data_IF_770047837690
#
_entry.id   IF_770047837690
#
_cell.length_a   1.000
_cell.length_b   1.000
_cell.length_c   1.000
_cell.angle_alpha   90.00
_cell.angle_beta   90.00
_cell.angle_gamma   90.00
#
_symmetry.space_group_name_H-M   'P 1'
#
loop_
_entity.id
_entity.type
_entity.pdbx_description
1 polymer ?
#
# COMPACT_ATOMS: atom_id res chain seq x y z
N UNK A 1 -12.27 12.06 19.58
CA UNK A 1 -14.01 12.31 18.98
C UNK A 1 -14.58 10.52 18.54
N UNK A 2 -15.47 10.58 17.87
CA UNK A 2 -16.10 9.79 17.20
C UNK A 2 -15.48 9.79 16.29
N UNK A 3 -14.88 8.45 15.43
CA UNK A 3 -14.64 8.26 14.19
C UNK A 3 -15.68 8.73 13.07
N UNK A 4 -15.45 9.24 12.19
CA UNK A 4 -16.97 9.36 11.08
C UNK A 4 -17.00 8.08 10.21
N UNK A 5 -15.96 8.29 9.50
CA UNK A 5 -15.25 7.04 8.50
C UNK A 5 -14.37 5.84 8.98
N UNK A 6 -14.41 4.73 8.68
CA UNK A 6 -13.93 3.86 8.67
C UNK A 6 -12.40 3.88 8.09
N UNK A 7 -12.48 4.79 7.03
CA UNK A 7 -10.89 5.33 6.51
C UNK A 7 -9.71 5.51 7.78
N UNK A 8 -10.21 6.57 8.61
CA UNK A 8 -9.75 6.72 9.86
C UNK A 8 -8.92 6.25 10.48
N UNK A 9 -9.45 5.39 10.52
CA UNK A 9 -8.73 3.94 11.08
C UNK A 9 -7.12 3.92 10.22
N UNK A 10 -7.23 3.78 9.46
CA UNK A 10 -5.95 3.22 8.51
C UNK A 10 -5.13 3.75 8.51
N UNK A 11 -4.75 5.28 8.76
CA UNK A 11 -3.84 6.09 8.86
C UNK A 11 -3.11 5.73 10.43
N UNK A 12 -3.53 5.39 11.15
CA UNK A 12 -2.69 5.32 12.35
C UNK A 12 -2.45 4.26 12.19
N UNK A 13 -3.32 2.86 11.73
CA UNK A 13 -3.02 1.55 11.69
C UNK A 13 -1.68 1.31 11.02
N UNK A 14 -1.94 2.07 10.15
CA UNK A 14 -0.56 1.91 8.94
C UNK A 14 0.95 2.14 9.65
N UNK A 15 0.85 3.71 9.99
CA UNK A 15 1.74 4.03 10.71
C UNK A 15 2.43 3.36 11.94
N UNK A 16 1.19 2.89 12.76
CA UNK A 16 1.67 1.56 13.88
C UNK A 16 2.55 0.44 13.40
N UNK A 17 2.02 -0.24 12.26
CA UNK A 17 3.03 -1.43 11.74
C UNK A 17 4.19 -1.10 10.83
N UNK A 18 4.64 0.24 9.87
CA UNK A 18 5.22 0.58 9.41
C UNK A 18 6.65 1.08 10.40
N UNK A 19 6.52 1.47 11.45
CA UNK A 19 6.99 1.60 12.50
C UNK A 19 7.59 0.79 13.33
N UNK A 20 7.43 -0.47 13.20
CA UNK A 20 7.83 -1.94 13.83
C UNK A 20 8.33 -2.44 12.09
N UNK A 21 8.75 -2.03 11.10
CA UNK A 21 9.45 -2.16 9.79
C UNK A 21 8.65 -3.01 9.13
N UNK A 22 7.22 -2.88 8.87
CA UNK A 22 6.49 -3.72 7.73
C UNK A 22 6.22 -2.02 6.32
N UNK A 23 6.15 -2.90 5.64
CA UNK A 23 5.38 -2.22 4.11
C UNK A 23 4.41 -2.65 4.04
N UNK A 24 3.54 -1.47 4.53
CA UNK A 24 2.21 -1.50 4.19
C UNK A 24 1.48 -1.40 3.36
N UNK A 25 0.38 -2.06 2.80
CA UNK A 25 -0.68 -1.89 1.74
C UNK A 25 -1.87 -1.60 1.84
N UNK A 26 -2.91 -0.91 1.65
CA UNK A 26 -4.30 -1.04 1.58
C UNK A 26 -5.28 -2.12 0.57
N UNK A 27 -6.08 -2.32 1.23
CA UNK A 27 -7.09 -2.98 0.06
C UNK A 27 -6.69 -4.10 -0.89
N UNK A 28 -5.55 -4.86 -0.41
CA UNK A 28 -4.83 -5.78 -0.93
C UNK A 28 -5.92 -7.38 -1.30
N UNK A 29 -6.10 -7.95 -2.21
CA UNK A 29 -7.48 -8.77 -2.13
C UNK A 29 -8.51 -9.05 -0.80
N UNK A 30 -9.41 -7.29 -0.84
CA UNK A 30 -10.22 -7.30 0.24
C UNK A 30 -9.99 -7.11 1.47
N UNK A 31 -8.66 -7.34 1.64
CA UNK A 31 -8.02 -7.16 3.20
C UNK A 31 -8.18 -5.48 3.43
N UNK A 32 -8.40 -5.18 4.58
CA UNK A 32 -8.15 -3.80 4.45
C UNK A 32 -6.67 -2.90 4.52
N UNK A 33 -5.77 -3.58 5.34
CA UNK A 33 -4.47 -3.69 5.29
C UNK A 33 -3.78 -4.77 5.24
N UNK A 34 -2.79 -5.27 4.52
CA UNK A 34 -1.58 -6.20 4.54
C UNK A 34 -0.46 -5.38 4.74
N UNK A 35 0.38 -6.11 6.14
CA UNK A 35 1.75 -5.68 6.16
C UNK A 35 2.94 -7.30 5.32
N UNK A 36 3.43 -6.84 4.66
CA UNK A 36 5.00 -7.81 4.83
C UNK A 36 6.31 -7.21 5.39
N UNK A 37 7.19 -7.81 5.60
CA UNK A 37 8.34 -7.71 6.35
C UNK A 37 8.69 -8.97 5.45
N UNK A 38 10.67 -8.31 5.52
CA UNK A 38 11.75 -9.01 4.63
C UNK A 38 12.04 -9.99 5.38
N UNK A 39 12.13 -10.19 6.81
CA UNK A 39 12.79 -11.48 7.71
C UNK A 39 11.19 -12.52 7.86
N UNK A 40 9.90 -12.26 7.71
CA UNK A 40 9.05 -13.05 7.89
C UNK A 40 8.10 -12.83 6.75
N UNK A 41 8.25 -14.70 6.36
CA UNK A 41 7.29 -15.23 5.52
C UNK A 41 5.96 -14.63 5.43
N UNK A 42 4.75 -14.95 6.66
CA UNK A 42 3.85 -14.97 6.70
C UNK A 42 3.30 -13.30 6.44
N UNK A 43 2.30 -12.92 5.56
CA UNK A 43 2.48 -11.27 5.82
C UNK A 43 1.18 -10.82 6.75
N UNK A 44 1.39 -9.55 7.93
CA UNK A 44 0.06 -9.05 8.48
C UNK A 44 -0.74 -8.90 7.87
N UNK A 45 -1.89 -9.03 8.45
CA UNK A 45 -3.36 -9.15 8.02
C UNK A 45 -4.18 -8.18 8.91
N UNK A 46 -4.64 -6.90 8.83
CA UNK A 46 -5.90 -6.20 9.27
C UNK A 46 -6.79 -6.26 8.98
N UNK A 47 -7.84 -5.84 9.66
CA UNK A 47 -9.45 -5.69 9.05
C UNK A 47 -10.10 -4.57 10.32
N UNK A 48 -10.55 -3.75 9.88
CA UNK A 48 -10.93 -2.83 10.58
C UNK A 48 -12.56 -2.29 10.24
N UNK A 49 -13.19 -2.13 11.71
CA UNK A 49 -14.71 -1.89 11.39
C UNK A 49 -14.63 -0.41 12.69
N UNK A 50 -15.41 0.64 12.73
CA UNK A 50 -15.77 1.32 13.58
C UNK A 50 -15.92 0.79 15.08
N UNK A 51 -16.50 0.06 15.07
CA UNK A 51 -17.08 -1.06 16.32
C UNK A 51 -16.70 -2.02 15.94
N UNK A 52 -16.21 -3.20 16.95
CA UNK A 52 -16.37 -4.66 17.05
C UNK A 52 -17.73 -5.38 16.96
N UNK A 53 -18.06 -6.35 15.79
CA UNK A 53 -19.30 -6.92 15.45
C UNK A 53 -19.00 -8.32 14.92
N UNK A 54 -20.06 -8.77 14.70
CA UNK A 54 -20.16 -10.47 13.89
C UNK A 54 -19.28 -10.59 12.59
N UNK A 55 -19.57 -9.31 11.62
CA UNK A 55 -18.61 -9.01 10.34
C UNK A 55 -17.15 -9.20 10.47
N UNK A 56 -16.96 -8.39 11.54
CA UNK A 56 -15.25 -8.12 11.52
C UNK A 56 -14.50 -9.41 11.99
N UNK A 57 -15.51 -9.98 12.96
CA UNK A 57 -14.89 -11.53 13.56
C UNK A 57 -14.78 -12.29 12.47
N UNK A 58 -16.04 -12.25 11.54
CA UNK A 58 -15.74 -13.28 10.61
C UNK A 58 -14.71 -13.52 9.65
N UNK A 59 -14.66 -12.03 8.80
CA UNK A 59 -13.82 -11.45 8.23
C UNK A 59 -12.13 -11.71 9.20
N UNK A 60 -11.68 -11.79 10.48
CA UNK A 60 -10.93 -11.93 10.65
C UNK A 60 -10.23 -13.41 10.60
N UNK A 61 -11.37 -13.92 10.77
CA UNK A 61 -11.19 -15.71 11.06
C UNK A 61 -11.34 -16.08 9.49
N UNK A 62 -11.85 -15.83 8.37
CA UNK A 62 -11.39 -15.99 7.04
C UNK A 62 -9.92 -15.74 6.89
N UNK A 63 -9.34 -14.11 6.95
CA UNK A 63 -7.91 -14.36 7.19
C UNK A 63 -7.06 -15.60 7.75
N UNK A 64 -7.20 -15.83 9.25
CA UNK A 64 -6.25 -17.04 9.55
C UNK A 64 -6.30 -17.85 8.43
N UNK A 65 -6.93 -18.43 7.41
CA UNK A 65 -6.37 -19.31 6.73
C UNK A 65 -5.26 -18.80 5.55
N UNK A 66 -5.11 -17.37 5.32
CA UNK A 66 -3.68 -16.83 4.66
C UNK A 66 -2.93 -16.26 5.32
N UNK A 67 -3.16 -15.78 6.60
CA UNK A 67 -1.60 -16.15 7.22
C UNK A 67 -2.02 -16.24 9.74
N UNK A 68 -0.96 -16.50 9.91
CA UNK A 68 -1.27 -16.19 11.76
C UNK A 68 -1.31 -14.75 12.06
N UNK A 69 -1.11 -14.02 11.65
CA UNK A 69 -0.78 -12.67 11.66
C UNK A 69 -1.88 -11.74 11.43
N UNK A 70 -3.00 -11.89 11.70
CA UNK A 70 -4.58 -11.34 12.03
C UNK A 70 -4.63 -10.53 12.98
N UNK A 71 -5.26 -9.41 12.78
CA UNK A 71 -5.71 -8.56 13.96
C UNK A 71 -6.62 -7.59 13.09
N UNK A 72 -7.82 -7.72 14.11
CA UNK A 72 -9.22 -7.14 14.07
C UNK A 72 -8.62 -5.71 14.66
N UNK A 73 -9.16 -4.46 14.00
CA UNK A 73 -8.85 -3.10 14.67
C UNK A 73 -10.17 -2.31 14.80
N UNK A 74 -10.48 -1.78 15.55
CA UNK A 74 -11.56 -1.22 16.09
C UNK A 74 -11.57 0.41 16.86
N UNK A 75 -12.69 1.41 16.32
CA UNK A 75 -12.48 2.64 17.52
C UNK A 75 -12.55 2.28 18.90
N UNK A 76 -11.46 2.58 19.63
CA UNK A 76 -12.22 2.90 21.54
C UNK A 76 -12.86 4.60 21.91
N UNK A 77 -14.11 4.58 21.34
CA UNK A 77 -14.56 5.94 21.74
C UNK A 77 -14.79 5.98 23.28
N UNK A 78 -13.87 6.93 23.91
CA UNK A 78 -13.82 7.24 25.62
C UNK A 78 -15.28 8.07 25.63
N UNK A 79 -16.15 8.28 25.20
CA UNK A 79 -17.36 9.09 25.66
C UNK A 79 -18.69 7.32 25.85
N UNK A 80 -18.19 6.57 25.21
CA UNK A 80 -19.59 5.45 25.26
C UNK A 80 -18.89 4.89 26.39
N UNK A 81 -18.80 4.62 27.94
CA UNK A 81 -18.19 3.64 28.35
C UNK A 81 -19.78 3.09 28.82
N UNK A 82 -18.94 1.74 28.87
CA UNK A 82 -20.49 0.70 29.52
C UNK A 82 -21.12 0.53 27.99
N UNK A 83 -21.19 0.80 26.45
CA UNK A 83 -21.45 0.33 25.34
C UNK A 83 -21.73 -1.38 25.51
N UNK A 84 -22.28 -2.29 24.75
CA UNK A 84 -21.95 -3.47 24.71
C UNK A 84 -20.52 -4.26 23.82
N UNK A 85 -20.03 -2.99 23.02
CA UNK A 85 -18.80 -2.90 22.12
C UNK A 85 -17.50 -2.57 22.77
N UNK A 86 -17.56 -2.55 24.06
CA UNK A 86 -16.53 -2.15 25.04
C UNK A 86 -16.36 -2.70 26.29
N UNK A 87 -16.94 -4.68 26.41
CA UNK A 87 -16.39 -5.16 26.92
C UNK A 87 -14.94 -6.16 26.31
N UNK A 88 -14.00 -5.04 26.99
CA UNK A 88 -12.70 -5.40 26.27
C UNK A 88 -12.47 -6.04 27.01
N UNK A 89 -12.29 -6.76 27.97
CA UNK A 89 -12.20 -8.04 28.37
C UNK A 89 -12.27 -9.67 28.07
N UNK A 90 -13.66 -9.14 27.86
CA UNK A 90 -14.32 -10.65 27.29
C UNK A 90 -14.27 -10.63 25.53
N UNK A 91 -14.25 -9.53 24.90
CA UNK A 91 -13.30 -8.90 23.10
C UNK A 91 -12.00 -9.83 23.24
N UNK A 92 -11.20 -9.48 23.82
CA UNK A 92 -9.73 -9.91 24.28
C UNK A 92 -9.75 -11.21 24.46
N UNK A 93 -10.50 -12.13 25.63
CA UNK A 93 -10.30 -13.63 25.66
C UNK A 93 -11.05 -14.18 24.46
N UNK A 94 -12.35 -13.32 24.26
CA UNK A 94 -12.50 -14.05 22.33
C UNK A 94 -11.82 -14.32 21.57
N UNK A 95 -10.93 -13.07 21.23
CA UNK A 95 -10.38 -13.30 20.13
C UNK A 95 -8.67 -13.82 20.24
N UNK A 96 -8.03 -13.88 21.79
CA UNK A 96 -7.17 -14.93 22.16
C UNK A 96 -7.19 -15.96 21.75
N UNK A 97 -8.64 -17.28 21.56
CA UNK A 97 -8.77 -18.38 21.74
C UNK A 97 -8.97 -18.73 20.52
N UNK A 98 -9.87 -17.21 19.68
CA UNK A 98 -9.54 -17.77 18.32
C UNK A 98 -8.27 -17.26 17.53
N UNK A 99 -7.07 -17.10 18.00
CA UNK A 99 -5.67 -16.63 16.99
C UNK A 99 -5.90 -15.77 17.02
N UNK A 100 -6.47 -14.55 16.93
CA UNK A 100 -6.65 -13.64 16.52
C UNK A 100 -6.31 -12.10 17.28
N UNK A 101 -5.26 -10.81 16.96
CA UNK A 101 -5.17 -9.89 17.56
C UNK A 101 -6.47 -8.40 17.27
N UNK A 102 -6.17 -8.21 18.86
CA UNK A 102 -7.13 -7.57 19.01
C UNK A 102 -6.60 -5.94 19.26
N UNK A 103 -6.60 -4.64 18.05
CA UNK A 103 -6.09 -3.66 18.51
C UNK A 103 -7.23 -2.64 18.11
N UNK A 104 -7.08 -1.36 19.34
CA UNK A 104 -7.76 -0.42 19.19
C UNK A 104 -7.36 1.17 19.36
N UNK A 105 -8.34 1.97 18.80
CA UNK A 105 -7.29 3.47 18.22
C UNK A 105 -8.19 4.23 18.81
N UNK A 106 -8.01 4.94 19.47
CA UNK A 106 -8.54 6.06 19.92
C UNK A 106 -7.97 7.55 19.93
N UNK A 107 -8.89 8.33 19.45
CA UNK A 107 -8.90 9.43 18.64
C UNK A 107 -9.16 10.68 19.53
N UNK A 108 -8.14 11.46 19.50
CA UNK A 108 -8.41 12.88 20.32
C UNK A 108 -8.45 14.05 19.61
N UNK A 109 -8.50 14.94 19.79
CA UNK A 109 -8.79 16.94 19.14
C UNK A 109 -7.70 17.57 19.12
N UNK A 110 -6.32 16.69 20.12
CA UNK A 110 -5.75 18.04 19.70
C UNK A 110 -4.46 17.51 20.00
N UNK A 111 -4.48 16.04 20.03
CA UNK A 111 -3.45 15.01 20.11
C UNK A 111 -3.46 13.68 19.16
N UNK A 112 -2.05 13.17 19.02
CA UNK A 112 -2.30 11.77 17.87
C UNK A 112 -3.00 10.71 18.11
N UNK A 113 -3.47 10.18 16.84
CA UNK A 113 -4.34 8.83 17.60
C UNK A 113 -3.45 8.12 18.23
N UNK A 114 -4.12 7.35 19.26
CA UNK A 114 -3.55 6.31 20.27
C UNK A 114 -3.81 4.83 19.78
N UNK A 115 -3.08 3.90 19.73
CA UNK A 115 -3.00 2.48 19.71
C UNK A 115 -2.62 2.04 20.61
N UNK A 116 -3.72 1.18 20.91
CA UNK A 116 -3.40 -0.05 22.31
C UNK A 116 -3.97 -1.82 21.61
N UNK A 117 -2.94 -2.28 21.77
CA UNK A 117 -2.80 -3.71 21.43
C UNK A 117 -3.32 -4.70 22.89
N UNK A 118 -4.74 -4.82 22.53
CA UNK A 118 -5.38 -5.67 23.62
C UNK A 118 -4.86 -6.95 23.67
N UNK A 119 -4.61 -7.77 22.23
CA UNK A 119 -3.77 -9.27 22.97
C UNK A 119 -3.07 -9.11 21.17
N UNK A 120 -2.41 -9.47 21.22
CA UNK A 120 -1.39 -9.97 20.20
C UNK A 120 -1.72 -11.70 19.60
N UNK A 121 -1.79 -11.42 18.37
CA UNK A 121 -2.24 -13.07 17.47
C UNK A 121 -1.36 -14.28 17.98
N UNK A 122 -1.99 -15.05 18.68
CA UNK A 122 -1.01 -16.41 18.50
C UNK A 122 -1.12 -16.88 17.31
N UNK A 123 0.37 -16.97 17.19
CA UNK A 123 0.91 -17.86 16.31
C UNK A 123 0.29 -19.51 16.73
N UNK A 124 -0.93 -19.48 15.55
CA UNK A 124 -1.61 -21.10 15.57
C UNK A 124 -0.53 -21.62 15.01
N UNK A 125 -0.29 -22.83 15.72
CA UNK A 125 0.08 -24.05 14.55
C UNK A 125 -1.18 -24.53 14.32
N UNK A 126 -0.89 -24.19 12.51
CA UNK A 126 -1.55 -25.33 11.56
C UNK A 126 -2.88 -25.84 12.49
N UNK A 127 -4.03 -25.36 12.31
CA UNK A 127 -4.97 -26.68 12.48
C UNK A 127 -4.97 -27.84 11.57
N UNK A 128 -4.50 -28.97 11.86
CA UNK A 128 -4.04 -29.87 10.81
C UNK A 128 -5.53 -30.71 10.12
N UNK A 129 -5.75 -29.70 9.42
CA UNK A 129 -7.07 -29.97 8.46
C UNK A 129 -6.29 -30.87 7.15
N UNK A 130 -7.15 -31.46 6.99
CA UNK A 130 -6.68 -31.99 5.64
C UNK A 130 -5.42 -31.92 4.46
N UNK A 131 -4.30 -32.00 4.11
CA UNK A 131 -3.59 -31.86 3.06
C UNK A 131 -4.21 -31.07 2.25
N UNK A 132 -5.25 -31.23 1.63
CA UNK A 132 -5.90 -30.27 1.13
C UNK A 132 -6.67 -29.00 1.34
N UNK A 133 -6.58 -28.52 2.42
CA UNK A 133 -6.84 -26.71 3.26
C UNK A 133 -5.55 -26.71 3.12
N UNK A 134 -4.55 -26.86 3.81
CA UNK A 134 -3.12 -26.69 4.01
C UNK A 134 -2.57 -25.93 2.44
N UNK A 135 -2.65 -26.52 1.64
CA UNK A 135 -2.54 -26.52 0.09
C UNK A 135 -3.78 -24.89 -0.90
N UNK A 136 -4.91 -25.35 -0.58
CA UNK A 136 -5.39 -24.41 -0.70
C UNK A 136 -4.78 -22.73 -0.04
N UNK A 137 -5.11 -22.70 1.07
CA UNK A 137 -4.35 -21.70 2.07
C UNK A 137 -3.37 -21.00 1.38
N UNK A 138 -2.00 -21.64 1.07
CA UNK A 138 -0.91 -21.43 0.37
C UNK A 138 -1.17 -20.72 -0.91
N UNK A 139 -2.11 -21.26 -1.84
CA UNK A 139 -2.30 -20.66 -3.05
C UNK A 139 -3.11 -19.39 -3.49
N UNK A 140 -4.02 -19.27 -1.79
CA UNK A 140 -4.66 -17.95 -1.60
C UNK A 140 -3.68 -16.94 -1.10
N UNK A 141 -2.47 -17.45 -0.16
CA UNK A 141 -1.41 -16.17 0.69
C UNK A 141 -0.93 -16.23 -0.84
N UNK A 142 -0.26 -16.82 -1.48
CA UNK A 142 0.53 -16.41 -2.66
C UNK A 142 -0.06 -15.42 -3.92
N UNK A 143 -1.22 -15.65 -4.41
CA UNK A 143 -2.05 -14.33 -4.66
C UNK A 143 -2.26 -13.02 -4.10
N UNK A 144 -2.37 -13.17 -2.49
CA UNK A 144 -2.44 -12.20 -1.64
C UNK A 144 -1.16 -11.33 -2.20
N UNK A 145 -0.12 -12.06 -1.36
CA UNK A 145 1.34 -11.51 -1.87
C UNK A 145 1.66 -11.28 -3.47
N UNK A 146 1.31 -11.58 -4.04
CA UNK A 146 1.34 -11.14 -5.98
C UNK A 146 0.48 -10.01 -6.07
N UNK A 147 -0.34 -9.90 -5.37
CA UNK A 147 -1.43 -8.34 -5.72
C UNK A 147 -0.39 -7.28 -4.87
N UNK A 148 -0.12 -7.43 -3.46
CA UNK A 148 0.50 -6.82 -2.77
C UNK A 148 2.20 -6.04 -3.48
N UNK A 149 2.93 -7.17 -4.35
CA UNK A 149 4.21 -6.92 -4.52
C UNK A 149 3.72 -5.95 -5.96
N UNK A 150 2.56 -6.44 -6.86
CA UNK A 150 2.35 -5.53 -7.71
C UNK A 150 1.38 -4.21 -7.25
N UNK A 151 1.21 -3.52 -6.56
CA UNK A 151 0.45 -2.50 -6.37
C UNK A 151 1.90 -1.48 -6.36
N UNK A 152 2.13 -0.35 -6.86
CA UNK A 152 3.15 0.80 -6.59
C UNK A 152 2.85 1.63 -5.44
N UNK A 153 1.63 1.98 -4.92
CA UNK A 153 1.81 2.79 -3.75
C UNK A 153 0.22 2.34 -2.90
N UNK A 154 0.11 3.28 -1.78
CA UNK A 154 -0.71 3.28 -1.07
C UNK A 154 -2.11 4.08 -1.79
N UNK A 155 -2.18 4.41 -2.80
CA UNK A 155 -3.57 5.42 -3.30
C UNK A 155 -5.09 4.85 -2.79
N UNK A 156 -5.15 4.01 -1.87
CA UNK A 156 -6.55 3.57 -1.40
C UNK A 156 -6.39 4.20 -0.20
N UNK A 157 -6.74 5.13 0.39
CA UNK A 157 -6.90 5.88 2.01
C UNK A 157 -8.21 4.84 2.25
N UNK A 158 -8.23 3.90 2.62
CA UNK A 158 -9.76 2.89 2.42
C UNK A 158 -10.94 3.32 2.83
N UNK A 159 -12.12 2.85 2.32
CA UNK A 159 -13.58 3.38 2.29
C UNK A 159 -14.25 4.29 1.96
N UNK A 160 -13.62 5.35 1.44
CA UNK A 160 -14.30 6.43 0.99
C UNK A 160 -15.39 6.20 -0.03
N UNK A 161 -16.55 6.54 0.54
CA UNK A 161 -17.99 6.08 0.13
C UNK A 161 -18.04 6.91 -1.25
N UNK A 162 -17.23 7.49 -2.41
CA UNK A 162 -17.44 7.87 -3.84
C UNK A 162 -16.32 7.56 -3.97
N UNK A 163 -15.06 7.06 -4.24
CA UNK A 163 -13.90 6.77 -4.63
C UNK A 163 -13.79 5.20 -5.12
N UNK A 164 -14.17 5.06 -6.30
CA UNK A 164 -13.98 3.47 -6.72
C UNK A 164 -12.69 3.06 -6.57
N UNK A 165 -12.80 2.16 -5.67
CA UNK A 165 -12.10 0.90 -5.40
C UNK A 165 -10.33 0.55 -6.48
N UNK A 166 -9.32 1.07 -6.39
CA UNK A 166 -8.44 1.05 -7.24
C UNK A 166 -7.63 -0.13 -6.76
N UNK A 167 -7.79 -1.25 -7.76
CA UNK A 167 -7.23 -2.63 -7.88
C UNK A 167 -6.24 -2.94 -8.30
N UNK A 168 -4.57 -3.48 -8.32
CA UNK A 168 -3.92 -3.54 -9.29
C UNK A 168 -3.55 -3.75 -10.36
N UNK A 169 -4.85 -4.35 -11.01
CA UNK A 169 -5.23 -4.56 -12.29
C UNK A 169 -5.78 -3.13 -12.98
N UNK A 170 -6.55 -2.50 -12.32
CA UNK A 170 -6.90 -1.31 -12.85
C UNK A 170 -5.66 -0.06 -12.64
N UNK A 171 -4.78 -0.15 -11.90
CA UNK A 171 -3.35 0.81 -11.68
C UNK A 171 -2.64 0.47 -13.33
N UNK A 172 -2.61 -0.96 -13.66
CA UNK A 172 -1.86 -1.36 -14.75
C UNK A 172 -2.35 -0.73 -15.86
N UNK A 173 -4.21 -0.90 -16.04
CA UNK A 173 -4.93 -1.00 -16.97
C UNK A 173 -4.74 0.82 -17.06
N UNK A 174 -4.76 1.81 -16.17
CA UNK A 174 -4.58 2.97 -16.39
C UNK A 174 -3.14 3.58 -17.02
N UNK A 175 -2.65 3.02 -16.23
CA UNK A 175 -0.64 3.15 -16.80
C UNK A 175 -0.61 2.80 -18.46
N UNK A 176 -1.27 1.67 -19.10
CA UNK A 176 -1.15 1.16 -20.46
C UNK A 176 -2.82 2.17 -21.11
N UNK A 177 -3.84 2.36 -20.49
CA UNK A 177 -4.46 3.33 -21.03
C UNK A 177 -4.09 4.63 -20.93
N UNK A 178 -2.74 5.72 -20.42
CA UNK A 178 -2.16 6.78 -20.51
C UNK A 178 -0.80 6.77 -21.89
N UNK A 179 -0.34 5.64 -21.56
CA UNK A 179 0.18 5.48 -22.78
C UNK A 179 -0.16 4.95 -24.01
N UNK A 180 -1.11 4.71 -24.34
CA UNK A 180 -1.59 4.51 -25.09
C UNK A 180 -2.72 5.87 -25.62
N UNK A 181 -2.97 6.87 -24.52
CA UNK A 181 -3.33 8.24 -24.92
C UNK A 181 -2.20 8.78 -25.79
N UNK A 182 -0.79 8.75 -24.95
CA UNK A 182 0.26 9.75 -25.67
C UNK A 182 0.59 9.30 -27.16
N UNK A 183 0.46 7.83 -27.21
CA UNK A 183 0.94 7.59 -28.53
C UNK A 183 -0.18 7.21 -29.79
N UNK A 184 -0.93 6.97 -29.30
CA UNK A 184 -2.12 6.64 -30.65
C UNK A 184 -2.40 5.43 -30.34
N UNK A 185 -2.65 4.70 -31.30
CA UNK A 185 -2.32 3.19 -31.30
C UNK A 185 -0.98 2.84 -31.36
N UNK A 186 -1.05 1.44 -30.62
CA UNK A 186 0.14 0.78 -30.20
C UNK A 186 -0.14 -0.58 -30.11
N UNK A 187 1.22 -1.48 -29.73
CA UNK A 187 1.31 -2.48 -29.64
C UNK A 187 1.78 -2.98 -28.31
N UNK A 188 0.93 -4.38 -27.84
CA UNK A 188 0.76 -4.96 -26.65
C UNK A 188 2.78 -4.75 -26.16
N UNK A 189 3.46 -5.14 -26.90
CA UNK A 189 4.86 -5.60 -26.61
C UNK A 189 5.67 -3.69 -26.23
N UNK A 190 4.98 -2.93 -27.06
CA UNK A 190 5.54 -1.66 -26.99
C UNK A 190 4.92 -0.96 -25.42
N UNK A 191 3.73 -1.02 -25.28
CA UNK A 191 2.93 -0.70 -24.18
C UNK A 191 3.94 -1.18 -22.99
N UNK A 192 4.44 -2.52 -23.20
CA UNK A 192 4.53 -3.05 -22.11
C UNK A 192 6.08 -2.51 -21.41
N UNK A 193 6.96 -2.40 -22.80
CA UNK A 193 8.09 -1.64 -22.04
C UNK A 193 7.76 -0.36 -21.51
N UNK A 194 6.96 0.52 -22.35
CA UNK A 194 7.17 1.83 -21.56
C UNK A 194 6.78 1.70 -20.46
N UNK A 195 5.76 1.24 -20.08
CA UNK A 195 4.79 1.37 -18.48
C UNK A 195 5.41 0.55 -17.79
N UNK A 196 6.53 -0.36 -18.32
CA UNK A 196 6.84 -1.67 -17.34
C UNK A 196 6.06 -2.80 -17.00
N UNK A 197 4.66 -2.62 -17.57
CA UNK A 197 3.41 -3.28 -16.99
C UNK A 197 3.76 -5.00 -18.21
N UNK A 198 4.45 -5.86 -17.78
CA UNK A 198 4.93 -7.12 -18.04
C UNK A 198 3.33 -7.84 -18.80
N UNK A 199 2.21 -7.23 -18.61
CA UNK A 199 1.35 -8.66 -18.38
C UNK A 199 0.19 -7.44 -19.50
N UNK A 200 0.82 -6.37 -19.84
CA UNK A 200 0.15 -5.28 -20.84
C UNK A 200 -0.96 -6.47 -21.86
N UNK A 201 -0.82 -7.51 -22.73
CA UNK A 201 -1.03 -8.01 -23.47
C UNK A 201 -2.38 -8.46 -23.30
N UNK A 202 -2.29 -9.34 -21.52
CA UNK A 202 -3.33 -9.68 -20.89
C UNK A 202 -4.55 -8.72 -20.70
N UNK A 203 -4.32 -7.41 -20.53
CA UNK A 203 -5.02 -6.62 -19.61
C UNK A 203 -5.44 -6.23 -21.10
N UNK A 204 -4.98 -6.04 -22.56
CA UNK A 204 -5.57 -5.54 -23.23
C UNK A 204 -6.57 -6.62 -24.05
N UNK A 205 -6.25 -7.37 -23.90
CA UNK A 205 -7.31 -8.73 -24.49
C UNK A 205 -8.24 -9.01 -23.30
N UNK A 206 -8.26 -9.14 -22.28
CA UNK A 206 -9.07 -9.45 -21.25
C UNK A 206 -10.13 -8.11 -20.86
N UNK A 207 -9.53 -7.00 -21.24
CA UNK A 207 -10.40 -5.57 -21.53
C UNK A 207 -11.49 -4.89 -20.49
N UNK A 208 -11.31 -6.19 -19.38
CA UNK A 208 -12.93 -6.07 -18.49
C UNK A 208 -13.60 -4.59 -17.94
N UNK A 209 -13.17 -3.72 -17.83
CA UNK A 209 -13.42 -2.05 -18.12
C UNK A 209 -14.08 -1.51 -19.51
N UNK A 210 -13.61 -1.97 -20.70
CA UNK A 210 -14.04 -1.80 -22.09
C UNK A 210 -12.97 -0.47 -22.18
N UNK A 211 -12.03 -0.31 -21.80
CA UNK A 211 -11.05 0.69 -22.35
C UNK A 211 -10.36 0.43 -23.67
N UNK A 212 -9.81 -0.45 -23.73
CA UNK A 212 -8.94 -0.83 -24.81
C UNK A 212 -10.24 -1.27 -26.37
N UNK A 213 -9.56 -0.94 -27.48
CA UNK A 213 -9.99 -1.08 -29.03
C UNK A 213 -9.00 -1.97 -29.68
N UNK A 214 -9.02 -3.23 -30.09
CA UNK A 214 -8.62 -3.73 -31.16
C UNK A 214 -8.58 -3.25 -32.68
N UNK A 215 -7.74 -2.30 -33.27
CA UNK A 215 -7.73 -1.73 -34.49
C UNK A 215 -7.81 -3.05 -35.48
N UNK A 216 -6.69 -3.82 -35.38
CA UNK A 216 -6.04 -4.63 -36.48
C UNK A 216 -5.23 -5.86 -35.42
N UNK A 217 -4.44 -6.96 -36.04
CA UNK A 217 -3.94 -7.81 -35.58
C UNK A 217 -2.44 -7.06 -34.58
N UNK A 218 -2.27 -7.51 -33.26
CA UNK A 218 -1.37 -6.50 -32.84
C UNK A 218 -1.32 -5.54 -31.94
N UNK A 219 -2.57 -4.37 -32.56
CA UNK A 219 -2.79 -3.36 -32.56
C UNK A 219 -4.30 -2.56 -31.83
N UNK A 220 -3.81 -2.06 -31.00
CA UNK A 220 -4.99 -1.65 -29.67
C UNK A 220 -4.96 0.17 -29.99
N UNK A 221 -5.77 0.70 -29.65
CA UNK A 221 -6.28 2.25 -29.46
C UNK A 221 -7.15 2.30 -28.25
N UNK A 222 -7.33 3.41 -28.03
CA UNK A 222 -8.21 3.85 -26.86
C UNK A 222 -9.43 4.06 -26.90
N UNK A 223 -10.65 3.49 -26.34
CA UNK A 223 -12.06 4.00 -26.32
C UNK A 223 -12.32 5.29 -25.64
N UNK A 224 -13.44 5.90 -26.25
CA UNK A 224 -13.78 6.72 -25.45
C UNK A 224 -14.37 6.71 -23.85
N UNK A 225 -14.35 5.35 -23.51
CA UNK A 225 -14.40 5.38 -22.05
C UNK A 225 -13.52 5.15 -21.15
N UNK A 226 -12.09 4.99 -21.93
CA UNK A 226 -10.65 4.77 -21.59
C UNK A 226 -10.31 5.85 -21.34
N UNK A 227 -10.91 7.06 -22.08
CA UNK A 227 -10.43 8.33 -22.24
C UNK A 227 -11.18 9.01 -20.86
N UNK A 228 -12.24 8.61 -20.50
CA UNK A 228 -13.05 9.09 -19.39
C UNK A 228 -12.50 8.51 -18.32
N UNK A 229 -12.00 7.21 -18.28
CA UNK A 229 -11.59 7.20 -17.09
C UNK A 229 -10.28 7.73 -16.36
N UNK A 230 -9.50 7.82 -18.02
CA UNK A 230 -7.83 8.69 -17.25
C UNK A 230 -8.44 9.81 -16.66
N UNK A 231 -9.28 10.85 -17.20
CA UNK A 231 -9.79 12.03 -16.51
C UNK A 231 -10.19 11.83 -15.09
N UNK A 232 -11.15 10.61 -14.86
CA UNK A 232 -11.55 10.47 -13.32
C UNK A 232 -10.41 9.75 -12.88
N UNK A 233 -9.54 9.25 -12.85
CA UNK A 233 -8.43 8.88 -12.15
C UNK A 233 -7.33 9.98 -12.29
N UNK A 234 -7.01 10.84 -12.63
CA UNK A 234 -6.10 11.52 -13.21
C UNK A 234 -5.05 12.18 -11.91
N UNK A 235 -5.41 11.99 -10.58
CA UNK A 235 -5.06 12.44 -9.73
C UNK A 235 -3.80 11.13 -9.39
N UNK A 236 -4.39 9.42 -10.18
CA UNK A 236 -3.70 8.96 -9.48
C UNK A 236 -2.08 8.71 -10.54
N UNK A 237 -2.42 9.42 -11.62
CA UNK A 237 -1.37 9.49 -12.80
C UNK A 237 -0.10 9.98 -12.42
N UNK A 238 -0.49 11.32 -11.99
CA UNK A 238 0.37 12.59 -11.66
C UNK A 238 1.10 12.00 -10.46
N UNK A 239 1.23 11.26 -9.52
CA UNK A 239 1.90 10.63 -8.63
C UNK A 239 2.81 9.21 -9.13
N UNK A 240 2.37 8.43 -9.59
CA UNK A 240 3.02 7.46 -10.52
C UNK A 240 4.01 8.05 -11.60
N UNK A 241 3.86 9.16 -12.27
CA UNK A 241 5.32 9.77 -12.81
C UNK A 241 5.92 10.28 -12.07
N UNK A 242 5.72 10.76 -11.16
CA UNK A 242 6.67 10.97 -10.12
C UNK A 242 7.48 9.78 -9.22
N UNK A 243 6.79 8.79 -8.88
CA UNK A 243 8.02 7.45 -8.24
C UNK A 243 8.65 7.05 -9.48
N UNK A 244 7.92 6.87 -10.80
CA UNK A 244 8.83 6.47 -11.66
C UNK A 244 9.82 7.62 -12.19
N UNK A 245 10.10 8.25 -12.01
CA UNK A 245 11.49 9.29 -11.93
C UNK A 245 11.87 9.39 -10.97
N UNK A 246 11.67 9.04 -9.63
CA UNK A 246 12.37 8.82 -8.42
C UNK A 246 13.05 7.31 -8.57
N UNK A 247 12.44 6.52 -9.00
CA UNK A 247 12.98 4.97 -9.22
C UNK A 247 14.29 5.13 -10.21
N UNK A 248 14.47 6.11 -11.16
CA UNK A 248 15.24 6.12 -12.33
C UNK A 248 16.27 7.71 -12.06
N UNK A 249 16.13 7.81 -11.19
CA UNK A 249 17.10 9.47 -11.20
C UNK A 249 18.37 8.21 -10.12
N UNK A 250 19.47 8.53 -10.53
CA UNK A 250 20.64 7.83 -10.37
C UNK A 250 20.87 7.90 -8.99
N UNK A 251 20.81 7.48 -8.01
CA UNK A 251 21.33 7.87 -6.85
C UNK A 251 23.09 8.56 -6.52
N UNK A 252 22.87 9.97 -7.05
CA UNK A 252 24.22 10.05 -6.66
C UNK A 252 24.42 10.42 -5.43
N UNK A 253 25.34 8.66 -5.22
CA UNK A 253 25.94 8.84 -3.99
C UNK A 253 27.20 9.55 -3.01
N UNK A 254 26.37 10.58 -2.47
CA UNK A 254 27.19 11.89 -2.29
C UNK A 254 28.36 11.44 -0.83
N UNK A 255 28.23 10.72 -0.35
CA UNK A 255 28.99 9.75 0.72
C UNK A 255 30.21 9.52 0.07
N UNK A 256 30.38 9.74 -1.18
CA UNK A 256 31.80 8.64 -1.97
C UNK A 256 32.39 10.39 -2.31
N UNK A 257 31.81 11.54 -2.52
CA UNK A 257 32.56 12.73 -2.49
C UNK A 257 33.08 12.93 -0.89
N UNK A 258 34.36 12.32 -0.78
CA UNK A 258 35.66 12.37 0.38
C UNK A 258 35.72 14.06 -0.80
N UNK A 259 35.28 15.08 0.27
CA UNK A 259 36.10 16.37 0.30
C UNK A 259 37.24 16.79 1.29
N UNK A 260 38.48 15.83 0.92
CA UNK A 260 39.35 16.38 2.12
C UNK A 260 39.48 17.76 2.28
N UNK A 261 38.89 17.92 3.61
CA UNK A 261 39.16 19.50 4.19
C UNK A 261 40.76 19.68 4.25
N UNK A 262 41.41 18.81 4.67
CA UNK A 262 43.40 19.23 3.80
C UNK A 262 43.25 20.25 2.23
N UNK A 263 42.27 19.53 1.35
CA UNK A 263 42.58 19.84 0.06
C UNK A 263 41.83 21.23 -0.39
N UNK A 264 41.12 21.34 0.20
CA UNK A 264 40.59 22.46 0.60
C UNK A 264 40.99 23.38 1.47
N UNK A 265 41.41 23.59 2.30
CA UNK A 265 42.18 24.19 2.83
C UNK A 265 44.01 24.97 2.17
N UNK A 266 44.27 24.08 1.87
CA UNK A 266 45.44 24.21 0.73
C UNK A 266 44.58 24.65 -0.77
N UNK A 267 43.60 24.34 -1.21
CA UNK A 267 43.31 25.65 -2.22
C UNK A 267 42.86 26.90 -2.39
N UNK A 268 42.57 27.08 -0.89
CA UNK A 268 41.91 28.61 0.11
C UNK A 268 43.48 29.04 0.49
N UNK A 269 44.38 28.52 0.67
CA UNK A 269 45.98 29.03 1.03
C UNK A 269 46.63 29.65 -0.49
N UNK A 270 46.02 29.07 -1.13
CA UNK A 270 47.20 29.15 -2.69
C UNK A 270 45.87 30.25 -3.36
N UNK A 271 44.73 30.59 -3.30
CA UNK A 271 43.75 31.36 -3.52
C UNK A 271 43.74 32.60 -2.74
N UNK A 272 44.22 32.67 -1.60
CA UNK A 272 44.29 34.35 -0.86
C UNK A 272 44.85 34.90 -1.39
N UNK A 273 46.55 34.87 -2.16
CA UNK A 273 47.05 36.13 -3.04
C UNK A 273 46.28 36.30 -3.86
N UNK A 274 45.44 36.09 -4.02
CA UNK A 274 44.89 36.23 -5.86
C UNK A 274 43.21 37.02 -5.24
N UNK A 275 43.11 36.98 -4.14
CA UNK A 275 42.10 37.48 -3.96
C UNK A 275 41.81 39.35 -3.41
N UNK A 276 43.20 39.49 -3.01
CA UNK A 276 43.65 41.16 -2.27
C UNK A 276 43.76 41.87 -3.97
N UNK A 277 42.86 43.01 -3.76
CA UNK A 277 43.18 44.20 -4.98
C UNK A 277 44.50 44.55 -4.80
N UNK A 278 44.99 44.76 -5.89
CA UNK A 278 46.25 45.63 -6.20
C UNK A 278 46.25 46.78 -5.96
N UNK A 279 46.76 46.79 -4.66
CA UNK A 279 46.78 48.76 -4.63
C UNK A 279 47.60 49.37 -5.84
N UNK A 280 46.78 50.32 -6.32
CA UNK A 280 47.86 50.93 -6.98
C UNK A 280 48.06 52.34 -6.04
N UNK A 281 49.48 52.55 -6.13
CA UNK A 281 49.90 53.78 -5.61
C UNK A 281 49.02 54.60 -4.59
#
# INVERSE_FOLDING_TARGET
>A
MAVQYETELYSPVKAFFERRGYNVKAEVKHCDLVGVKSDQNEPLIVEMKKTFNLSLLLQGMQRLKLSPFVYLAVERNRSKRGAVNQRWGELTALCRQLGLGLLTVTFYKTKAPLIDVLCEPAAQTPLSGSSSGVRKGGIRRQRLLREFDERSGDYNTGGSTRRQLVTAYREKALRIASALRAQGESSPASLAKQTSVGSAAAILQKNYYGWFERLSRGRYVLTIKGVQALTEHAHMLEDNDMIEQRINEPEIDISLIHVDDDRLQHIAEIAEPYLLPKRNV
#
